data_IF_875252732643
#
_entry.id   IF_875252732643
#
_cell.length_a   1.000
_cell.length_b   1.000
_cell.length_c   1.000
_cell.angle_alpha   90.00
_cell.angle_beta   90.00
_cell.angle_gamma   90.00
#
_symmetry.space_group_name_H-M   'P 1'
#
loop_
_entity.id
_entity.type
_entity.pdbx_description
1 polymer ?
#
# COMPACT_ATOMS: atom_id res chain seq x y z
N UNK A 1 0.49 -7.24 -2.91
CA UNK A 1 0.40 -8.84 -1.84
C UNK A 1 1.86 -9.28 -1.92
N UNK A 2 1.79 -10.55 -0.97
CA UNK A 2 2.88 -10.94 -0.99
C UNK A 2 2.66 -12.59 -1.83
N UNK A 3 3.65 -13.09 -2.48
CA UNK A 3 2.86 -14.04 -3.74
C UNK A 3 3.87 -15.36 -2.90
N UNK A 4 2.85 -16.89 -3.45
CA UNK A 4 3.48 -18.16 -2.72
C UNK A 4 4.98 -17.87 -1.91
N UNK A 5 5.89 -17.68 -3.09
CA UNK A 5 7.25 -18.33 -3.32
C UNK A 5 7.68 -17.29 -2.40
N UNK A 6 7.47 -16.23 -1.85
CA UNK A 6 7.55 -14.85 -0.78
C UNK A 6 7.23 -16.15 0.37
N UNK A 7 5.85 -16.21 0.30
CA UNK A 7 5.57 -16.81 2.17
C UNK A 7 6.15 -18.05 2.04
N UNK A 8 6.81 -19.02 0.98
CA UNK A 8 7.54 -20.41 1.36
C UNK A 8 8.77 -19.88 1.59
N UNK A 9 9.62 -18.83 1.32
CA UNK A 9 10.69 -18.49 1.38
C UNK A 9 10.81 -18.11 3.02
N UNK A 10 9.84 -17.20 3.39
CA UNK A 10 9.66 -16.87 4.51
C UNK A 10 9.55 -17.88 5.74
N UNK A 11 9.04 -18.88 5.41
CA UNK A 11 8.90 -20.40 5.73
C UNK A 11 10.36 -20.85 6.25
N UNK A 12 10.65 -21.03 4.51
CA UNK A 12 12.03 -21.31 4.86
C UNK A 12 12.83 -21.17 5.77
N UNK A 13 12.76 -19.70 5.70
CA UNK A 13 14.41 -18.94 6.79
C UNK A 13 13.84 -18.62 8.23
N UNK A 14 12.55 -18.80 8.58
CA UNK A 14 11.96 -18.19 9.92
C UNK A 14 11.20 -19.49 10.34
N UNK A 15 10.56 -20.06 9.99
CA UNK A 15 9.74 -21.40 10.50
C UNK A 15 10.09 -22.17 11.23
N UNK A 16 11.09 -22.41 11.86
CA UNK A 16 11.49 -23.08 12.68
C UNK A 16 11.91 -22.15 14.08
N UNK A 17 12.47 -20.95 13.84
CA UNK A 17 12.63 -20.29 14.50
C UNK A 17 11.56 -19.88 15.41
N UNK A 18 10.14 -19.47 14.71
CA UNK A 18 9.06 -19.38 14.69
C UNK A 18 8.32 -20.69 15.44
N UNK A 19 8.56 -21.54 15.26
CA UNK A 19 7.82 -22.78 15.65
C UNK A 19 8.76 -23.08 17.14
N UNK A 20 10.00 -23.18 17.35
CA UNK A 20 10.74 -23.05 18.33
C UNK A 20 9.96 -21.99 19.51
N UNK A 21 9.83 -20.61 19.44
CA UNK A 21 9.27 -19.62 20.18
C UNK A 21 8.15 -20.11 20.29
N UNK A 22 6.76 -20.49 19.51
CA UNK A 22 5.78 -21.13 20.10
C UNK A 22 5.93 -21.91 21.14
N UNK A 23 7.02 -22.78 20.94
CA UNK A 23 6.97 -23.89 21.91
C UNK A 23 7.70 -23.72 23.34
N UNK A 24 7.90 -22.28 23.12
CA UNK A 24 8.49 -21.83 24.66
C UNK A 24 7.37 -20.88 25.34
N UNK A 25 6.74 -20.31 24.56
CA UNK A 25 5.30 -19.57 24.69
C UNK A 25 4.93 -20.32 25.96
N UNK A 26 4.19 -21.07 25.88
CA UNK A 26 3.77 -21.23 27.05
C UNK A 26 4.28 -21.52 28.55
N UNK A 27 5.78 -21.26 28.45
CA UNK A 27 6.43 -20.93 29.77
C UNK A 27 6.47 -19.90 30.24
N UNK A 28 6.39 -19.31 29.34
CA UNK A 28 6.16 -17.57 29.75
C UNK A 28 4.92 -17.20 30.69
N UNK A 29 4.03 -17.82 30.68
CA UNK A 29 2.90 -17.29 31.05
C UNK A 29 2.33 -17.62 32.83
N UNK A 30 3.99 -18.24 32.97
CA UNK A 30 4.10 -18.20 34.66
C UNK A 30 3.63 -16.83 35.32
N UNK A 31 2.81 -16.75 36.29
CA UNK A 31 2.64 -15.97 37.30
C UNK A 31 3.21 -15.13 38.01
N UNK A 32 4.48 -14.99 37.50
CA UNK A 32 5.65 -14.15 38.27
C UNK A 32 5.18 -12.10 38.03
N UNK A 33 4.18 -11.80 38.08
CA UNK A 33 4.42 -10.27 38.55
C UNK A 33 4.98 -9.09 38.16
N UNK A 34 5.53 -8.84 36.90
CA UNK A 34 5.87 -7.78 36.02
C UNK A 34 6.27 -7.80 34.46
N UNK A 35 5.78 -8.71 33.98
CA UNK A 35 5.68 -8.44 32.41
C UNK A 35 4.75 -10.00 32.13
N UNK A 36 3.33 -9.57 32.13
CA UNK A 36 2.70 -10.61 31.02
C UNK A 36 2.79 -10.20 29.73
N UNK A 37 3.65 -10.73 29.08
CA UNK A 37 3.69 -10.91 27.29
C UNK A 37 2.00 -10.35 27.11
N UNK A 38 2.56 -9.55 26.79
CA UNK A 38 0.99 -8.81 26.25
C UNK A 38 0.16 -10.20 25.72
N UNK A 39 -1.30 -10.32 26.25
CA UNK A 39 -2.20 -11.38 25.18
C UNK A 39 -1.81 -11.61 23.80
N UNK A 40 -1.73 -10.14 23.17
CA UNK A 40 -1.37 -9.96 21.59
C UNK A 40 0.18 -11.07 21.00
N UNK A 41 1.26 -10.70 21.70
CA UNK A 41 2.22 -11.61 20.95
C UNK A 41 2.08 -12.99 20.79
N UNK A 42 1.60 -13.50 22.09
CA UNK A 42 1.86 -14.81 22.40
C UNK A 42 0.85 -15.37 21.13
N UNK A 43 -0.15 -14.63 20.67
CA UNK A 43 -1.40 -15.29 19.90
C UNK A 43 -0.98 -14.80 18.30
N UNK A 44 -0.15 -13.65 18.13
CA UNK A 44 0.40 -13.12 16.73
C UNK A 44 0.98 -13.94 16.03
N UNK A 45 2.04 -14.35 16.90
CA UNK A 45 3.40 -15.99 16.37
C UNK A 45 2.67 -16.86 15.47
N UNK A 46 2.09 -17.99 16.37
CA UNK A 46 1.14 -18.96 15.44
C UNK A 46 0.32 -18.81 14.48
N UNK A 47 -0.70 -17.40 14.59
CA UNK A 47 -1.65 -16.97 13.69
C UNK A 47 -0.41 -16.66 12.39
N UNK A 48 0.53 -15.57 12.37
CA UNK A 48 1.52 -15.52 11.46
C UNK A 48 2.03 -16.35 10.73
N UNK A 49 2.49 -17.55 11.49
CA UNK A 49 2.71 -18.73 10.79
C UNK A 49 2.07 -19.26 9.90
N UNK A 50 0.39 -19.85 10.52
CA UNK A 50 -0.78 -20.39 9.94
C UNK A 50 -0.84 -19.70 8.71
N UNK A 51 -1.08 -17.80 8.68
CA UNK A 51 -1.31 -17.16 7.66
C UNK A 51 0.05 -17.47 6.79
N UNK A 52 1.31 -17.48 6.59
CA UNK A 52 2.20 -17.75 5.33
C UNK A 52 1.69 -19.17 5.13
N UNK A 53 1.56 -20.11 6.03
CA UNK A 53 0.86 -21.01 5.48
C UNK A 53 0.40 -21.39 4.23
N UNK A 54 -0.91 -20.47 4.61
CA UNK A 54 -1.85 -20.32 4.06
C UNK A 54 -1.96 -19.60 2.45
N UNK A 55 -1.18 -18.78 2.77
CA UNK A 55 -0.58 -18.22 1.63
C UNK A 55 0.51 -19.08 0.60
N UNK A 56 0.95 -19.57 1.42
CA UNK A 56 1.94 -20.33 0.29
C UNK A 56 1.26 -21.58 -0.20
N UNK A 57 0.12 -22.14 0.06
CA UNK A 57 -0.94 -23.00 -0.13
C UNK A 57 -1.65 -22.56 -1.19
N UNK A 58 -2.49 -21.40 -1.03
CA UNK A 58 -3.56 -20.78 -1.57
C UNK A 58 -4.55 -21.86 -0.49
N UNK A 59 -4.90 -21.62 0.68
CA UNK A 59 -6.02 -22.19 1.25
C UNK A 59 -6.46 -20.89 1.83
N UNK A 60 -7.42 -20.95 2.66
CA UNK A 60 -8.47 -20.22 3.23
C UNK A 60 -7.68 -19.90 4.77
N UNK A 61 -7.42 -18.60 5.53
CA UNK A 61 -6.99 -18.66 6.43
C UNK A 61 -8.51 -19.04 7.64
N UNK A 62 -7.88 -19.42 9.21
CA UNK A 62 -8.92 -20.00 9.90
C UNK A 62 -8.27 -19.11 11.57
N UNK A 63 -8.73 -18.18 11.85
CA UNK A 63 -7.99 -17.42 12.79
C UNK A 63 -8.28 -18.72 14.19
N UNK A 64 -7.19 -18.71 15.16
CA UNK A 64 -7.69 -19.63 16.40
C UNK A 64 -8.78 -18.83 17.68
N UNK A 65 -8.94 -19.09 17.91
CA UNK A 65 -10.20 -18.71 19.22
C UNK A 65 -9.53 -17.24 20.04
N UNK A 66 -8.32 -17.57 20.05
CA UNK A 66 -7.62 -17.10 20.81
C UNK A 66 -7.59 -15.23 20.20
N UNK A 67 -7.19 -15.26 18.37
CA UNK A 67 -7.26 -13.98 17.99
C UNK A 67 -8.77 -13.50 18.14
N UNK A 68 -9.42 -14.03 17.98
CA UNK A 68 -11.01 -13.41 17.99
C UNK A 68 -11.21 -12.22 18.86
N UNK A 69 -10.46 -12.20 19.96
CA UNK A 69 -10.39 -10.96 20.66
C UNK A 69 -9.73 -9.67 20.14
N UNK A 70 -9.04 -10.07 19.32
CA UNK A 70 -8.62 -8.68 18.25
C UNK A 70 -9.14 -7.92 17.70
N UNK A 71 -9.94 -6.91 17.37
CA UNK A 71 -11.37 -6.10 17.06
C UNK A 71 -11.19 -6.15 15.29
N UNK A 72 -9.54 -6.11 14.84
CA UNK A 72 -9.26 -5.97 13.17
C UNK A 72 -8.82 -7.40 12.55
N UNK A 73 -8.89 -8.64 13.55
CA UNK A 73 -8.98 -9.90 12.93
C UNK A 73 -10.16 -10.53 12.71
N UNK A 74 -11.54 -10.15 13.28
CA UNK A 74 -12.78 -10.45 13.11
C UNK A 74 -13.41 -10.13 12.18
N UNK A 75 -12.66 -8.75 11.61
CA UNK A 75 -13.17 -8.09 10.21
C UNK A 75 -12.34 -8.29 9.17
N UNK A 76 -11.34 -9.48 9.46
CA UNK A 76 -10.56 -9.52 8.43
C UNK A 76 -10.41 -10.80 7.30
N UNK A 77 -11.91 -11.30 8.12
CA UNK A 77 -12.52 -12.33 7.31
C UNK A 77 -12.30 -13.47 6.40
N UNK A 78 -11.00 -14.37 6.81
CA UNK A 78 -10.63 -15.54 5.50
C UNK A 78 -9.74 -15.11 5.36
N UNK A 79 -9.33 -14.12 4.81
CA UNK A 79 -7.94 -13.63 3.87
C UNK A 79 -7.10 -13.51 4.39
N UNK A 80 -6.32 -14.95 3.80
CA UNK A 80 -4.84 -14.62 4.57
C UNK A 80 -4.06 -13.25 4.33
N UNK A 81 -4.08 -12.78 3.36
CA UNK A 81 -3.66 -11.49 2.90
C UNK A 81 -3.53 -10.53 4.30
N UNK A 82 -4.99 -10.01 4.10
CA UNK A 82 -5.55 -8.87 5.07
C UNK A 82 -4.77 -9.63 6.42
N UNK A 83 -5.02 -10.83 6.82
CA UNK A 83 -4.46 -11.07 7.71
C UNK A 83 -3.03 -10.88 8.25
N UNK A 84 -2.36 -11.72 7.22
CA UNK A 84 -0.52 -11.44 7.18
C UNK A 84 -0.16 -9.38 7.58
N UNK A 85 -1.30 -8.83 6.91
CA UNK A 85 -0.82 -7.25 7.00
C UNK A 85 -1.34 -6.95 8.35
N UNK A 86 -2.52 -7.65 9.16
CA UNK A 86 -2.77 -6.86 10.72
C UNK A 86 -2.09 -7.42 11.34
N UNK A 87 -1.17 -8.93 11.33
CA UNK A 87 -1.07 -9.26 12.23
C UNK A 87 0.61 -8.90 12.47
N UNK A 88 1.11 -8.45 11.18
CA UNK A 88 2.84 -7.74 11.16
C UNK A 88 2.74 -6.90 11.69
N UNK A 89 1.68 -6.03 11.52
CA UNK A 89 1.71 -4.71 12.30
C UNK A 89 1.74 -4.44 14.19
N UNK A 90 1.45 -6.09 14.32
CA UNK A 90 1.28 -5.94 15.93
C UNK A 90 2.04 -6.77 16.52
N UNK A 91 3.30 -7.19 15.24
CA UNK A 91 3.91 -7.92 15.98
C UNK A 91 4.78 -6.61 16.23
N UNK A 92 5.48 -6.58 17.83
CA UNK A 92 5.60 -5.54 18.38
C UNK A 92 7.64 -5.84 18.64
N UNK A 93 8.42 -4.81 18.30
CA UNK A 93 10.11 -5.09 18.74
C UNK A 93 10.12 -4.70 20.13
N UNK A 94 9.25 -4.24 21.22
CA UNK A 94 9.33 -4.52 22.84
C UNK A 94 9.11 -6.05 22.92
N UNK A 95 8.31 -6.78 22.50
CA UNK A 95 8.27 -8.00 22.88
C UNK A 95 9.75 -8.81 22.45
N UNK A 96 10.16 -8.96 21.60
CA UNK A 96 11.62 -9.35 21.04
C UNK A 96 12.33 -8.69 22.35
N UNK A 97 12.55 -7.70 22.21
CA UNK A 97 13.72 -7.03 23.43
C UNK A 97 13.23 -8.09 24.96
N UNK A 98 12.39 -8.01 25.31
CA UNK A 98 11.47 -8.02 26.43
C UNK A 98 12.00 -9.78 26.64
N UNK A 99 11.71 -10.54 25.36
CA UNK A 99 12.60 -11.99 25.20
C UNK A 99 13.46 -12.14 25.55
N UNK A 100 14.39 -11.17 24.71
CA UNK A 100 16.38 -11.63 25.07
C UNK A 100 16.37 -10.82 26.07
N UNK A 101 15.59 -10.29 27.00
CA UNK A 101 16.30 -9.62 28.49
C UNK A 101 16.22 -11.15 29.27
N UNK A 102 14.75 -12.24 28.94
CA UNK A 102 14.40 -13.24 29.68
C UNK A 102 15.32 -14.25 29.51
N UNK A 103 15.82 -14.64 28.25
CA UNK A 103 16.26 -15.28 27.53
C UNK A 103 17.67 -14.99 27.09
N UNK A 104 18.88 -14.62 27.80
CA UNK A 104 20.27 -14.44 27.15
C UNK A 104 20.86 -15.43 26.77
N UNK A 105 20.58 -16.90 26.81
CA UNK A 105 21.18 -18.13 26.55
C UNK A 105 20.43 -18.34 24.85
N UNK A 106 19.41 -17.67 24.70
CA UNK A 106 19.13 -17.67 23.20
C UNK A 106 19.14 -16.53 22.19
N UNK A 107 20.43 -16.10 22.02
CA UNK A 107 20.46 -15.31 21.04
C UNK A 107 20.78 -15.36 20.01
N UNK A 108 20.30 -16.68 18.88
CA UNK A 108 20.40 -16.76 17.72
C UNK A 108 18.99 -16.74 17.70
N UNK A 109 18.33 -17.16 18.16
CA UNK A 109 16.18 -17.30 18.48
C UNK A 109 16.32 -16.03 18.10
N UNK A 110 16.62 -14.71 19.17
CA UNK A 110 15.77 -13.31 18.99
C UNK A 110 16.79 -12.82 17.67
N UNK A 111 17.80 -12.72 17.35
CA UNK A 111 18.35 -12.56 15.96
C UNK A 111 17.82 -12.97 14.64
N UNK A 112 17.01 -14.06 14.44
CA UNK A 112 16.21 -14.59 13.68
C UNK A 112 14.69 -14.09 13.31
N UNK A 113 14.05 -13.95 14.75
CA UNK A 113 12.97 -12.92 15.35
C UNK A 113 12.88 -12.27 15.05
N UNK A 114 13.86 -11.26 15.18
CA UNK A 114 13.85 -9.79 14.93
C UNK A 114 14.40 -9.14 13.18
N UNK A 115 14.41 -10.61 12.55
CA UNK A 115 15.40 -10.48 11.14
C UNK A 115 13.35 -10.92 10.40
N UNK A 116 12.80 -11.88 11.12
CA UNK A 116 11.72 -12.19 10.82
C UNK A 116 10.97 -11.13 11.02
N UNK A 117 10.50 -10.18 11.73
CA UNK A 117 9.92 -8.92 11.95
C UNK A 117 10.21 -8.00 11.00
N UNK A 118 11.32 -7.64 10.84
CA UNK A 118 11.97 -6.73 9.91
C UNK A 118 11.21 -6.77 8.34
N UNK A 119 11.57 -8.41 7.81
CA UNK A 119 10.91 -8.75 6.54
C UNK A 119 9.55 -8.74 6.37
N UNK A 120 8.89 -9.33 7.54
CA UNK A 120 7.12 -9.19 7.58
C UNK A 120 6.70 -7.51 7.43
N UNK A 121 6.95 -6.71 8.31
CA UNK A 121 7.17 -5.27 8.42
C UNK A 121 6.87 -4.40 7.16
N UNK A 122 8.50 -5.09 6.48
CA UNK A 122 8.75 -4.34 5.15
C UNK A 122 7.43 -4.85 3.78
N UNK A 123 7.34 -6.36 3.81
CA UNK A 123 6.40 -6.56 3.11
C UNK A 123 4.88 -5.86 3.48
N UNK A 124 4.34 -5.77 4.48
CA UNK A 124 3.02 -5.47 4.96
C UNK A 124 2.91 -3.64 4.41
N UNK A 125 4.32 -3.32 5.12
CA UNK A 125 4.20 -1.88 4.42
C UNK A 125 4.09 -1.62 3.05
N UNK A 126 4.76 -2.39 2.00
CA UNK A 126 4.60 -2.14 0.68
C UNK A 126 3.38 -2.86 0.53
N UNK A 127 2.26 -3.60 1.23
CA UNK A 127 1.30 -4.16 0.50
C UNK A 127 0.41 -3.10 1.00
N UNK A 128 0.29 -2.25 1.64
CA UNK A 128 -0.25 -1.00 2.50
C UNK A 128 -0.05 0.00 1.42
N UNK A 129 1.15 0.09 1.31
CA UNK A 129 1.51 1.31 -0.23
C UNK A 129 0.69 1.09 -1.25
N UNK A 130 0.59 0.08 -1.54
CA UNK A 130 0.14 -0.38 -2.74
C UNK A 130 -1.18 -0.07 -3.18
N UNK A 131 -2.36 -0.81 -1.72
CA UNK A 131 -3.47 -0.46 -1.71
C UNK A 131 -3.56 1.34 -1.40
N UNK A 132 -3.14 2.21 -0.58
CA UNK A 132 -3.24 2.83 -0.82
C UNK A 132 -2.93 3.88 -2.03
N UNK A 133 -1.76 3.48 -2.85
CA UNK A 133 -1.45 4.23 -4.27
C UNK A 133 -3.01 3.83 -5.15
N UNK A 134 -3.47 2.42 -5.39
CA UNK A 134 -4.57 2.06 -6.42
C UNK A 134 -5.78 2.74 -5.84
N UNK A 135 -5.65 2.80 -4.70
CA UNK A 135 -7.29 3.90 -4.13
C UNK A 135 -6.82 5.23 -5.03
N UNK A 136 -5.70 5.89 -3.96
CA UNK A 136 -5.51 7.49 -4.59
C UNK A 136 -5.49 7.53 -6.48
N UNK A 137 -5.14 6.32 -7.28
CA UNK A 137 -5.20 6.30 -8.52
C UNK A 137 -6.73 6.38 -9.02
N UNK A 138 -7.81 5.87 -8.03
CA UNK A 138 -8.87 5.59 -8.46
C UNK A 138 -9.57 6.82 -8.22
N UNK A 139 -9.05 7.52 -7.06
CA UNK A 139 -9.72 8.76 -6.89
C UNK A 139 -9.64 9.60 -8.00
N UNK A 140 -8.15 10.17 -8.64
CA UNK A 140 -7.72 10.64 -9.32
C UNK A 140 -8.62 10.20 -11.04
N UNK A 141 -8.41 9.37 -11.36
CA UNK A 141 -9.26 8.95 -12.34
C UNK A 141 -11.27 9.65 -12.39
N UNK A 142 -11.54 9.44 -11.23
CA UNK A 142 -13.11 10.09 -11.05
C UNK A 142 -12.35 11.26 -11.13
N UNK A 143 -12.26 12.06 -10.75
CA UNK A 143 -12.02 13.77 -10.98
C UNK A 143 -11.68 13.81 -12.82
N UNK A 144 -10.41 12.95 -13.13
CA UNK A 144 -10.19 12.90 -14.57
C UNK A 144 -11.36 12.68 -15.13
N UNK A 145 -12.57 11.82 -14.59
CA UNK A 145 -13.26 11.60 -15.64
C UNK A 145 -15.02 12.84 -15.71
N UNK A 146 -14.98 13.41 -14.27
CA UNK A 146 -15.82 14.39 -14.31
C UNK A 146 -15.37 15.66 -15.16
N UNK A 147 -14.03 15.99 -15.09
CA UNK A 147 -13.37 17.01 -16.14
C UNK A 147 -13.88 16.49 -17.84
N UNK A 148 -13.51 15.16 -17.92
CA UNK A 148 -13.92 14.98 -19.43
C UNK A 148 -15.25 15.18 -19.80
N UNK A 149 -16.23 14.97 -19.05
CA UNK A 149 -17.70 15.18 -19.41
C UNK A 149 -18.25 16.81 -19.26
N UNK A 150 -17.18 17.50 -18.99
CA UNK A 150 -17.34 18.70 -18.59
C UNK A 150 -17.05 19.53 -20.22
N UNK A 151 -16.28 18.80 -20.96
CA UNK A 151 -15.37 19.20 -22.33
C UNK A 151 -15.81 18.25 -22.91
N UNK A 152 -16.78 17.82 -23.76
CA UNK A 152 -17.18 16.31 -24.40
C UNK A 152 -16.52 16.58 -26.08
N UNK A 153 -16.50 17.73 -26.38
CA UNK A 153 -15.71 17.84 -27.83
C UNK A 153 -13.96 18.21 -28.07
N UNK A 154 -13.65 17.94 -26.72
CA UNK A 154 -12.32 18.00 -26.84
C UNK A 154 -11.36 16.54 -27.42
N UNK A 155 -10.77 16.39 -28.50
CA UNK A 155 -10.06 15.20 -29.17
C UNK A 155 -9.12 14.37 -28.04
N UNK A 156 -8.40 15.02 -27.48
CA UNK A 156 -7.74 14.75 -26.20
C UNK A 156 -8.15 14.13 -25.08
N UNK A 157 -9.28 14.81 -24.39
CA UNK A 157 -10.29 14.32 -23.53
C UNK A 157 -10.59 12.80 -23.87
N UNK A 158 -11.56 13.27 -25.14
CA UNK A 158 -12.10 11.74 -25.91
C UNK A 158 -11.05 10.52 -25.76
N UNK A 159 -9.68 10.66 -25.92
CA UNK A 159 -8.53 10.00 -26.21
C UNK A 159 -8.41 8.96 -24.74
N UNK A 160 -8.35 10.02 -23.14
CA UNK A 160 -8.33 9.78 -21.83
C UNK A 160 -9.39 9.01 -21.35
N UNK A 161 -11.06 9.28 -22.24
CA UNK A 161 -12.08 9.09 -21.98
C UNK A 161 -11.95 7.32 -22.56
N UNK A 162 -11.52 7.15 -23.27
CA UNK A 162 -11.30 5.77 -24.29
C UNK A 162 -10.12 4.56 -23.50
N UNK A 163 -9.40 5.43 -22.78
CA UNK A 163 -8.52 4.70 -21.95
C UNK A 163 -9.20 4.15 -20.46
N UNK A 164 -9.97 5.25 -19.80
CA UNK A 164 -10.71 4.91 -19.24
C UNK A 164 -11.59 3.63 -19.00
N UNK A 165 -11.77 3.31 -20.47
CA UNK A 165 -12.80 2.33 -20.84
C UNK A 165 -12.07 0.77 -21.25
N UNK A 166 -10.66 0.98 -21.07
CA UNK A 166 -10.09 -0.12 -20.50
C UNK A 166 -9.93 -1.27 -19.69
N UNK A 167 -10.11 -2.77 -19.96
CA UNK A 167 -10.05 -3.35 -19.24
C UNK A 167 -8.94 -3.45 -18.06
N UNK A 168 -7.82 -2.74 -17.67
CA UNK A 168 -6.81 -3.04 -17.26
C UNK A 168 -6.84 -2.08 -15.86
N UNK A 169 -5.85 -2.28 -15.12
CA UNK A 169 -5.93 -1.65 -13.61
C UNK A 169 -5.74 -0.01 -13.38
N UNK A 170 -6.26 0.52 -12.33
CA UNK A 170 -6.73 2.11 -12.48
C UNK A 170 -5.36 2.46 -12.51
N UNK A 171 -4.09 2.02 -12.05
CA UNK A 171 -2.50 2.48 -11.96
C UNK A 171 -2.12 2.24 -13.54
N UNK A 172 -2.44 1.21 -14.09
CA UNK A 172 -2.17 1.47 -15.79
C UNK A 172 -3.10 2.34 -16.34
N UNK A 173 -4.20 2.51 -16.31
CA UNK A 173 -5.26 3.81 -16.85
C UNK A 173 -4.39 5.39 -16.59
N UNK A 174 -4.28 5.20 -15.67
CA UNK A 174 -3.71 6.53 -14.59
C UNK A 174 -2.32 7.09 -15.27
N UNK A 175 -1.40 5.73 -15.78
CA UNK A 175 -0.03 6.08 -16.00
C UNK A 175 -0.29 6.04 -17.72
N UNK A 176 -1.16 5.52 -18.77
CA UNK A 176 -1.02 5.97 -19.55
C UNK A 176 -2.11 7.30 -20.21
N UNK A 177 -2.60 7.91 -18.90
CA UNK A 177 -3.75 8.98 -19.36
C UNK A 177 -2.40 10.63 -18.75
N UNK A 178 -1.29 9.85 -18.29
CA UNK A 178 -0.04 11.11 -17.83
C UNK A 178 0.75 10.68 -18.62
N UNK A 179 0.84 9.87 -19.34
CA UNK A 179 2.15 9.58 -20.74
C UNK A 179 0.92 10.62 -21.89
N UNK A 180 0.05 10.36 -22.22
CA UNK A 180 -0.76 11.26 -23.01
C UNK A 180 -1.12 12.70 -22.49
N UNK A 181 -0.91 13.20 -20.76
CA UNK A 181 -0.71 14.56 -20.95
C UNK A 181 0.59 15.07 -20.83
N UNK A 182 1.58 14.31 -21.28
CA UNK A 182 2.77 14.58 -21.09
C UNK A 182 3.16 15.02 -22.75
N UNK A 183 2.64 14.22 -23.74
CA UNK A 183 2.42 14.61 -25.18
C UNK A 183 1.71 15.73 -25.39
N UNK A 184 0.63 16.08 -24.66
CA UNK A 184 -0.21 16.82 -25.27
C UNK A 184 0.04 18.37 -24.45
N UNK A 185 1.47 18.52 -23.29
CA UNK A 185 2.11 19.22 -22.66
C UNK A 185 2.83 20.49 -24.22
N UNK A 186 2.72 20.27 -24.65
CA UNK A 186 3.35 20.71 -25.62
C UNK A 186 5.26 21.70 -25.85
N UNK A 187 6.48 20.89 -26.08
CA UNK A 187 7.41 21.51 -25.50
C UNK A 187 7.76 21.80 -26.84
N UNK A 188 7.35 22.09 -27.89
CA UNK A 188 7.63 23.70 -29.10
C UNK A 188 6.87 24.63 -28.84
N UNK A 189 7.74 26.05 -28.98
CA UNK A 189 7.62 27.29 -29.50
C UNK A 189 6.54 27.25 -30.76
N UNK A 190 6.63 26.35 -31.70
CA UNK A 190 6.11 26.40 -33.03
C UNK A 190 5.00 26.09 -32.71
N UNK A 191 4.37 24.91 -31.71
CA UNK A 191 2.81 23.89 -31.72
C UNK A 191 2.41 25.19 -30.82
N UNK A 192 3.07 25.55 -30.03
CA UNK A 192 2.37 26.84 -29.23
C UNK A 192 1.30 27.68 -30.01
N UNK A 193 1.81 28.35 -31.19
CA UNK A 193 1.68 28.94 -31.75
C UNK A 193 0.45 28.66 -33.26
N UNK A 194 0.74 27.48 -32.93
CA UNK A 194 -0.47 26.73 -33.63
C UNK A 194 -1.64 26.50 -33.64
N UNK A 195 -1.49 26.40 -31.80
CA UNK A 195 -2.14 26.00 -30.73
C UNK A 195 -2.89 27.00 -30.30
N UNK A 196 -2.80 27.72 -30.59
CA UNK A 196 -3.07 29.78 -30.13
C UNK A 196 -4.41 30.09 -31.53
N UNK A 197 -3.45 30.25 -32.50
CA UNK A 197 -3.74 30.22 -34.28
C UNK A 197 -4.88 29.66 -34.31
N UNK A 198 -5.03 28.03 -34.40
CA UNK A 198 -5.84 27.26 -35.25
C UNK A 198 -6.72 26.92 -33.98
N UNK A 199 -6.74 26.33 -32.62
CA UNK A 199 -7.38 25.54 -31.70
C UNK A 199 -8.61 26.10 -30.87
N UNK A 200 -7.91 27.62 -30.61
CA UNK A 200 -8.84 28.46 -30.06
C UNK A 200 -9.44 27.35 -28.05
N UNK A 201 -8.36 26.53 -27.73
CA UNK A 201 -8.27 26.11 -26.77
C UNK A 201 -8.56 26.84 -25.77
N UNK A 202 -9.60 26.22 -24.69
CA UNK A 202 -9.94 26.38 -23.62
C UNK A 202 -8.68 26.52 -22.25
N UNK A 203 -8.36 28.09 -22.26
CA UNK A 203 -7.50 28.09 -21.08
C UNK A 203 -7.85 26.95 -19.77
N UNK A 204 -9.04 26.37 -19.41
CA UNK A 204 -9.07 24.99 -18.49
C UNK A 204 -8.38 24.04 -18.66
N UNK A 205 -8.86 23.43 -20.03
CA UNK A 205 -8.17 22.22 -20.41
C UNK A 205 -6.93 22.49 -20.27
N UNK A 206 -6.51 23.41 -21.20
CA UNK A 206 -4.89 23.38 -21.20
C UNK A 206 -3.62 22.85 -19.84
N UNK A 207 -4.73 23.93 -18.60
CA UNK A 207 -4.36 24.00 -17.38
C UNK A 207 -4.64 22.62 -16.91
N UNK A 208 -5.86 21.89 -17.25
CA UNK A 208 -5.85 20.53 -17.08
C UNK A 208 -5.03 19.15 -17.52
N UNK A 209 -4.59 19.67 -18.62
CA UNK A 209 -3.34 18.33 -19.46
C UNK A 209 -1.67 18.68 -18.50
N UNK A 210 -1.53 20.47 -17.96
CA UNK A 210 -0.57 20.47 -16.83
C UNK A 210 -0.41 20.19 -16.19
N UNK A 211 -1.40 19.68 -15.14
CA UNK A 211 -2.10 19.31 -13.73
C UNK A 211 -1.50 17.88 -13.68
N UNK A 212 -2.27 17.28 -14.79
CA UNK A 212 -2.08 15.53 -15.13
C UNK A 212 -0.73 15.45 -15.30
N UNK A 213 0.19 16.09 -16.36
CA UNK A 213 1.32 15.79 -17.04
C UNK A 213 2.38 15.84 -15.79
N UNK A 214 2.00 16.75 -14.15
CA UNK A 214 3.08 16.99 -13.11
C UNK A 214 2.92 16.00 -12.00
N UNK A 215 1.54 14.49 -12.59
CA UNK A 215 1.68 13.40 -11.62
C UNK A 215 2.61 12.24 -12.01
N UNK A 216 2.33 11.87 -10.45
CA UNK A 216 3.76 10.76 -10.88
C UNK A 216 3.59 9.47 -9.97
N UNK A 217 2.69 8.87 -10.32
CA UNK A 217 2.13 7.30 -9.15
C UNK A 217 3.15 7.08 -8.58
N UNK A 218 4.08 6.55 -8.74
CA UNK A 218 5.24 6.30 -8.09
C UNK A 218 5.31 7.14 -6.67
N UNK A 219 4.83 8.39 -6.27
CA UNK A 219 4.56 9.59 -5.47
C UNK A 219 3.10 9.76 -4.89
N UNK A 220 2.52 8.54 -4.21
CA UNK A 220 1.25 8.18 -3.42
C UNK A 220 0.69 10.07 -3.15
N UNK A 221 1.32 10.82 -2.03
CA UNK A 221 1.39 11.88 -1.51
C UNK A 221 0.68 12.68 -2.93
N UNK A 222 1.58 12.89 -3.99
CA UNK A 222 1.18 13.88 -4.73
C UNK A 222 -0.40 13.55 -5.63
N UNK A 223 -0.89 12.11 -5.57
CA UNK A 223 -1.77 11.85 -5.87
C UNK A 223 -3.05 12.08 -5.17
N UNK A 224 -2.74 11.95 -4.09
CA UNK A 224 -3.59 12.74 -2.62
C UNK A 224 -4.15 13.87 -2.83
N UNK A 225 -2.66 15.09 -2.77
CA UNK A 225 -2.65 16.30 -2.62
C UNK A 225 -3.82 16.28 -4.21
N UNK A 226 -3.54 15.98 -5.44
CA UNK A 226 -4.33 16.41 -6.59
C UNK A 226 -5.70 15.69 -6.02
N UNK A 227 -6.30 15.17 -5.18
CA UNK A 227 -7.83 14.77 -4.84
C UNK A 227 -8.09 15.51 -4.05
N UNK A 228 -7.14 16.12 -2.97
CA UNK A 228 -7.77 17.13 -2.18
C UNK A 228 -7.72 18.43 -2.38
N UNK A 229 -7.48 19.00 -4.03
CA UNK A 229 -7.42 20.27 -4.52
C UNK A 229 -9.20 20.69 -5.32
N UNK A 230 -9.80 20.24 -4.41
CA UNK A 230 -11.15 20.42 -5.03
C UNK A 230 -11.74 21.91 -5.17
N UNK A 231 -11.70 22.37 -6.92
CA UNK A 231 -12.62 23.67 -6.58
C UNK A 231 -11.39 24.65 -7.53
N UNK A 232 -10.47 24.42 -8.10
CA UNK A 232 -9.53 25.56 -8.86
C UNK A 232 -8.19 24.42 -9.50
N UNK A 233 -8.33 24.55 -10.79
CA UNK A 233 -6.78 23.72 -11.58
C UNK A 233 -5.75 24.61 -11.10
N UNK A 234 -5.78 25.69 -10.44
CA UNK A 234 -4.56 26.61 -10.98
C UNK A 234 -3.52 26.45 -9.15
N UNK A 235 -3.88 25.70 -8.42
CA UNK A 235 -3.16 25.92 -7.04
C UNK A 235 -2.08 24.24 -6.88
N UNK A 236 -1.80 23.78 -8.05
CA UNK A 236 -0.11 22.90 -8.10
C UNK A 236 1.05 23.44 -7.79
N UNK A 237 0.95 24.99 -8.41
CA UNK A 237 2.25 25.42 -8.14
C UNK A 237 2.64 26.06 -6.83
N UNK A 238 1.78 26.02 -6.23
CA UNK A 238 1.66 26.79 -4.47
C UNK A 238 1.92 26.19 -3.53
N UNK A 239 1.97 24.81 -3.56
CA UNK A 239 2.09 23.63 -2.88
C UNK A 239 3.63 22.84 -2.27
N UNK A 240 4.22 23.11 -3.70
CA UNK A 240 5.54 22.35 -3.71
C UNK A 240 6.45 24.08 -3.33
N UNK A 241 5.98 24.65 -3.21
CA UNK A 241 7.15 25.94 -2.51
C UNK A 241 6.64 27.08 -1.23
N UNK A 242 6.03 25.97 -0.46
CA UNK A 242 5.44 26.68 0.90
C UNK A 242 6.10 25.10 2.14
N UNK A 243 6.64 24.66 1.87
CA UNK A 243 7.42 23.69 2.76
C UNK A 243 9.27 23.43 3.18
N UNK A 244 9.53 24.51 3.05
CA UNK A 244 10.66 25.13 3.96
C UNK A 244 11.22 23.98 4.57
#
# INVERSE_FOLDING_TARGET
MITKEQAKQLLTNYGKALQALQDNIPRMNTPSGSFSPGRADAQIIPNLLQVLQCIATGTPYKPTDFVKGLPAMDRSGRDPQAAFVELSKQLNGPFLNYYARMHPERTQLVFELANFHHEVAQHATKILREKDTHKACTEVLAKIKDFIEKHPNVDGLQKMNAIMDKNTSSTAKLAEIIALAKDKKSDSALTKAFHETFRKRDPAVEAFYQDIAKLDIKKPRGLKDYVDLSENPHVLDKVNNKRY
#
